data_IF_708675283531
#
_entry.id   IF_708675283531
#
_cell.length_a   1.000
_cell.length_b   1.000
_cell.length_c   1.000
_cell.angle_alpha   90.00
_cell.angle_beta   90.00
_cell.angle_gamma   90.00
#
_symmetry.space_group_name_H-M   'P 1'
#
loop_
_entity.id
_entity.type
_entity.pdbx_description
1 polymer ?
#
# COMPACT_ATOMS: atom_id res chain seq x y z
N UNK A 1 9.52 -27.66 -45.07
CA UNK A 1 7.85 -27.09 -45.12
C UNK A 1 7.30 -25.53 -44.80
N UNK A 2 7.53 -24.69 -45.30
CA UNK A 2 6.75 -23.42 -45.46
C UNK A 2 5.54 -23.47 -45.09
N UNK A 3 4.85 -22.91 -43.76
CA UNK A 3 3.82 -22.03 -43.84
C UNK A 3 3.92 -20.70 -43.40
N UNK A 4 3.95 -19.53 -44.01
CA UNK A 4 3.85 -18.02 -44.00
C UNK A 4 2.00 -17.91 -43.65
N UNK A 5 2.10 -17.21 -42.94
CA UNK A 5 0.34 -16.84 -42.89
C UNK A 5 0.54 -15.23 -42.25
N UNK A 6 0.41 -14.21 -43.69
CA UNK A 6 0.38 -12.90 -43.15
C UNK A 6 -1.35 -12.66 -43.26
N UNK A 7 -1.40 -11.63 -41.89
CA UNK A 7 -2.60 -11.31 -42.19
C UNK A 7 -2.53 -9.51 -42.08
N UNK A 8 -3.19 -8.62 -43.21
CA UNK A 8 -3.71 -7.38 -43.42
C UNK A 8 -4.08 -6.81 -42.59
N UNK A 9 -3.25 -5.36 -42.56
CA UNK A 9 -3.86 -3.91 -42.34
C UNK A 9 -5.27 -4.06 -42.87
N UNK A 10 -6.17 -2.99 -42.13
CA UNK A 10 -7.16 -2.44 -42.07
C UNK A 10 -7.37 -0.73 -41.72
N UNK A 11 -7.12 0.36 -42.30
CA UNK A 11 -7.31 1.26 -42.11
C UNK A 11 -8.75 2.13 -42.48
N UNK A 12 -9.52 2.43 -42.07
CA UNK A 12 -11.09 3.47 -42.59
C UNK A 12 -11.46 4.08 -41.35
N UNK A 13 -11.83 5.18 -41.35
CA UNK A 13 -12.14 6.30 -41.99
C UNK A 13 -12.59 7.34 -40.68
N UNK A 14 -11.94 8.35 -40.71
CA UNK A 14 -12.73 9.85 -40.34
C UNK A 14 -13.77 10.19 -41.10
N UNK A 15 -14.63 10.97 -39.93
CA UNK A 15 -16.18 11.55 -40.13
C UNK A 15 -16.00 12.72 -39.01
N UNK A 16 -16.18 13.98 -39.98
CA UNK A 16 -16.49 15.08 -38.62
C UNK A 16 -18.05 15.69 -39.65
N UNK A 17 -18.76 16.36 -39.16
CA UNK A 17 -19.61 17.30 -39.24
C UNK A 17 -19.59 18.63 -38.14
N UNK A 18 -18.77 19.34 -38.27
CA UNK A 18 -19.76 20.67 -39.00
C UNK A 18 -20.80 21.53 -37.96
N UNK A 19 -20.26 22.40 -37.48
CA UNK A 19 -20.64 24.03 -37.31
C UNK A 19 -22.21 24.40 -37.44
N UNK A 20 -22.84 25.05 -36.58
CA UNK A 20 -24.21 25.85 -36.59
C UNK A 20 -23.88 26.90 -35.78
N UNK A 21 -23.99 27.89 -35.99
CA UNK A 21 -23.93 29.80 -35.72
C UNK A 21 -25.20 29.77 -35.58
N UNK A 22 -25.69 30.36 -34.49
CA UNK A 22 -27.04 31.33 -34.41
C UNK A 22 -26.71 32.38 -33.65
N UNK A 23 -26.89 33.78 -34.67
CA UNK A 23 -26.74 34.83 -33.77
C UNK A 23 -28.07 34.72 -33.27
N UNK A 24 -28.50 35.95 -32.20
CA UNK A 24 -29.12 36.46 -32.38
C UNK A 24 -29.26 37.91 -32.10
N UNK A 25 -29.12 38.79 -33.01
CA UNK A 25 -29.07 40.47 -32.02
C UNK A 25 -30.66 40.65 -31.60
N UNK A 26 -30.33 41.45 -30.40
CA UNK A 26 -31.74 42.07 -30.21
C UNK A 26 -31.14 43.44 -29.13
N UNK A 27 -31.17 44.88 -29.71
CA UNK A 27 -31.28 45.51 -28.91
C UNK A 27 -32.40 45.98 -28.28
N UNK A 28 -32.11 46.41 -26.51
CA UNK A 28 -32.92 47.81 -26.47
C UNK A 28 -32.00 48.66 -25.23
N UNK A 29 -32.34 49.70 -25.75
CA UNK A 29 -31.17 50.88 -24.39
C UNK A 29 -32.90 51.17 -23.49
N UNK A 30 -32.36 51.27 -22.49
CA UNK A 30 -33.05 52.22 -21.37
C UNK A 30 -32.37 52.19 -20.10
N UNK A 31 -32.46 53.51 -20.04
CA UNK A 31 -31.27 54.63 -19.27
C UNK A 31 -32.32 54.41 -17.68
N UNK A 32 -31.05 54.08 -16.90
CA UNK A 32 -31.75 54.26 -14.88
C UNK A 32 -30.50 54.82 -14.13
N UNK A 33 -29.96 56.12 -13.83
CA UNK A 33 -29.47 56.34 -13.01
C UNK A 33 -28.67 55.61 -11.78
N UNK A 34 -27.17 56.25 -11.63
CA UNK A 34 -26.87 55.27 -10.77
C UNK A 34 -26.66 55.37 -9.22
N UNK A 35 -27.61 54.71 -8.27
CA UNK A 35 -27.73 54.50 -6.85
C UNK A 35 -26.13 54.52 -6.68
N UNK A 36 -25.69 55.01 -5.80
CA UNK A 36 -24.51 54.80 -5.28
C UNK A 36 -24.87 54.27 -3.66
N UNK A 37 -24.57 52.72 -3.72
CA UNK A 37 -24.87 51.82 -2.49
C UNK A 37 -23.20 51.43 -2.19
N UNK A 38 -22.55 51.72 -0.98
CA UNK A 38 -21.06 51.48 -0.38
C UNK A 38 -21.52 50.11 -0.28
N UNK A 39 -20.26 49.58 -0.51
CA UNK A 39 -20.36 47.95 -0.30
C UNK A 39 -20.17 47.83 1.28
N UNK A 40 -20.89 46.98 1.95
CA UNK A 40 -20.86 46.34 3.53
C UNK A 40 -19.29 45.81 3.72
N UNK A 41 -19.02 45.62 4.78
CA UNK A 41 -17.56 45.14 4.95
C UNK A 41 -18.06 43.65 4.74
N UNK A 42 -17.33 42.89 4.07
CA UNK A 42 -17.21 41.56 4.07
C UNK A 42 -16.96 40.52 5.18
N UNK A 43 -17.50 39.90 5.61
CA UNK A 43 -17.21 39.02 6.94
C UNK A 43 -16.40 38.09 6.14
N UNK A 44 -15.26 38.07 7.11
CA UNK A 44 -14.25 37.27 6.82
C UNK A 44 -14.82 35.60 7.32
N UNK A 45 -14.81 34.93 5.97
CA UNK A 45 -15.13 33.74 6.52
C UNK A 45 -13.96 32.68 6.99
N UNK A 46 -14.49 32.69 8.51
CA UNK A 46 -14.09 31.87 9.07
C UNK A 46 -13.69 30.16 8.45
N UNK A 47 -12.89 29.84 8.31
CA UNK A 47 -12.65 28.40 7.92
C UNK A 47 -12.56 27.76 8.72
N UNK A 48 -13.16 26.64 9.08
CA UNK A 48 -13.49 25.59 10.07
C UNK A 48 -12.42 24.80 10.50
N UNK A 49 -11.77 25.35 11.08
CA UNK A 49 -10.56 24.15 11.55
C UNK A 49 -10.61 22.86 11.21
N UNK A 50 -9.46 22.25 10.91
CA UNK A 50 -10.48 20.76 10.31
C UNK A 50 -9.98 19.76 11.91
N UNK A 51 -11.29 19.07 12.24
CA UNK A 51 -11.22 18.59 13.23
C UNK A 51 -9.89 17.74 13.11
N UNK A 52 -9.03 17.30 14.33
CA UNK A 52 -8.37 15.95 13.76
C UNK A 52 -8.88 15.06 13.58
N UNK A 53 -8.62 14.38 13.10
CA UNK A 53 -9.34 12.64 12.56
C UNK A 53 -9.12 12.33 13.56
N UNK A 54 -9.87 11.00 14.53
CA UNK A 54 -9.47 10.06 15.08
C UNK A 54 -8.34 9.55 15.09
N UNK A 55 -7.34 9.27 15.39
CA UNK A 55 -6.09 8.42 15.29
C UNK A 55 -6.78 6.60 14.96
N UNK A 56 -5.98 5.88 13.98
CA UNK A 56 -6.28 4.94 13.44
C UNK A 56 -6.29 3.90 15.21
N UNK A 57 -7.10 2.79 15.17
CA UNK A 57 -6.78 1.90 15.52
C UNK A 57 -5.73 0.86 15.29
N UNK A 58 -4.93 0.02 16.03
CA UNK A 58 -4.23 -0.83 15.74
C UNK A 58 -4.67 -1.62 14.08
N UNK A 59 -3.72 -1.35 12.92
CA UNK A 59 -4.02 -2.19 11.62
C UNK A 59 -3.11 -3.04 11.88
N UNK A 60 -3.24 -4.63 11.15
CA UNK A 60 -3.30 -5.50 10.61
C UNK A 60 -3.38 -6.35 10.17
N UNK A 61 -1.74 -6.24 8.40
CA UNK A 61 -2.61 -6.90 7.70
C UNK A 61 -1.67 -8.50 7.61
N UNK A 62 -2.29 -9.37 6.60
CA UNK A 62 -1.69 -10.59 6.53
C UNK A 62 -1.23 -10.74 5.10
N UNK A 63 0.01 -10.51 4.87
CA UNK A 63 -0.12 -10.53 3.82
C UNK A 63 0.19 -11.99 2.96
N UNK A 64 -0.20 -11.71 1.93
CA UNK A 64 0.33 -13.46 1.07
C UNK A 64 -1.28 -14.36 1.34
N UNK A 65 -2.27 -13.30 1.81
CA UNK A 65 -3.92 -14.03 1.56
C UNK A 65 -4.99 -13.07 1.34
N UNK A 66 -5.69 -13.69 0.44
CA UNK A 66 -6.69 -12.56 0.01
C UNK A 66 -8.05 -12.85 1.19
N UNK A 67 -7.85 -13.39 2.38
CA UNK A 67 -8.72 -13.65 3.20
C UNK A 67 -8.00 -12.88 4.80
N UNK A 68 -8.88 -12.82 5.72
CA UNK A 68 -8.77 -12.16 6.74
C UNK A 68 -8.83 -13.00 7.87
N UNK A 69 -7.79 -13.00 8.44
CA UNK A 69 -7.70 -13.98 9.40
C UNK A 69 -7.68 -13.59 11.04
N UNK A 70 -8.29 -14.46 11.82
CA UNK A 70 -8.77 -13.72 13.55
C UNK A 70 -7.30 -14.68 14.28
N UNK A 71 -6.37 -13.71 14.80
CA UNK A 71 -5.30 -14.69 15.49
C UNK A 71 -5.77 -15.03 16.86
N UNK A 72 -5.11 -15.80 17.49
CA UNK A 72 -5.30 -16.59 19.16
C UNK A 72 -5.98 -16.09 19.81
N UNK A 73 -5.63 -14.60 20.11
CA UNK A 73 -5.77 -13.09 20.86
C UNK A 73 -7.19 -12.58 20.69
N UNK A 74 -8.09 -13.24 19.49
CA UNK A 74 -9.24 -12.14 18.81
C UNK A 74 -8.64 -11.14 17.83
N UNK A 75 -7.33 -11.08 18.04
CA UNK A 75 -6.93 -10.05 16.69
C UNK A 75 -7.45 -9.63 15.33
N UNK A 76 -7.91 -9.45 14.82
CA UNK A 76 -8.65 -9.06 13.11
C UNK A 76 -7.49 -8.91 11.93
N UNK A 77 -7.04 -9.81 11.91
CA UNK A 77 -5.68 -9.44 10.59
C UNK A 77 -6.54 -9.03 9.07
N UNK A 78 -6.38 -7.71 8.41
CA UNK A 78 -6.67 -7.67 7.34
C UNK A 78 -6.40 -8.51 6.39
N UNK A 79 -7.09 -8.83 5.02
CA UNK A 79 -6.22 -9.27 3.73
C UNK A 79 -5.35 -8.82 3.38
N UNK A 80 -4.67 -9.68 2.23
CA UNK A 80 -2.82 -9.10 1.77
C UNK A 80 -3.84 -7.54 1.01
N UNK A 81 -3.22 -6.53 1.27
CA UNK A 81 -3.53 -4.94 0.52
C UNK A 81 -2.37 -4.04 0.83
N UNK A 82 -2.23 -3.53 0.12
CA UNK A 82 -0.66 -1.97 0.38
C UNK A 82 0.25 -2.30 -0.19
N UNK A 83 0.61 -3.90 -1.00
CA UNK A 83 1.89 -3.75 -2.04
C UNK A 83 1.84 -3.34 -3.57
N UNK A 84 2.65 -2.98 -3.76
CA UNK A 84 2.19 -2.54 -5.38
C UNK A 84 2.39 -3.48 -6.58
N UNK A 85 3.80 -4.52 -5.90
CA UNK A 85 3.63 -5.74 -6.57
C UNK A 85 4.20 -7.16 -6.47
N UNK A 86 4.53 -7.75 -6.81
CA UNK A 86 4.89 -8.96 -6.08
C UNK A 86 3.86 -10.22 -6.31
N UNK A 87 4.27 -11.13 -5.63
CA UNK A 87 3.14 -12.76 -5.61
C UNK A 87 2.79 -12.84 -4.27
N UNK A 88 1.67 -13.78 -3.88
CA UNK A 88 1.45 -14.54 -2.85
C UNK A 88 1.46 -15.71 -2.80
N UNK A 89 1.59 -16.96 -1.33
CA UNK A 89 1.35 -18.01 -1.86
C UNK A 89 1.09 -18.28 -0.21
N UNK A 90 0.16 -19.58 -0.26
CA UNK A 90 -0.73 -19.64 1.04
C UNK A 90 -0.01 -21.58 1.30
N UNK A 91 0.64 -21.56 2.32
CA UNK A 91 1.15 -22.61 2.18
C UNK A 91 0.41 -23.73 2.80
N UNK A 92 1.19 -25.41 3.00
CA UNK A 92 -0.05 -26.09 3.94
C UNK A 92 -0.38 -26.02 5.20
N UNK A 93 -1.56 -25.99 5.62
CA UNK A 93 -2.42 -25.60 6.51
C UNK A 93 -1.96 -26.95 7.83
N UNK A 94 -0.74 -27.47 7.65
CA UNK A 94 -0.39 -28.14 8.55
C UNK A 94 1.14 -28.20 8.50
N UNK A 95 1.70 -26.96 8.54
CA UNK A 95 3.26 -26.59 8.73
C UNK A 95 3.02 -25.69 9.46
N UNK A 96 4.07 -26.23 10.59
CA UNK A 96 4.31 -25.93 11.58
C UNK A 96 5.45 -24.56 11.60
N UNK A 97 4.88 -23.50 12.09
CA UNK A 97 5.66 -22.34 12.64
C UNK A 97 6.15 -22.37 14.13
N UNK A 98 7.56 -22.72 14.45
CA UNK A 98 7.96 -22.10 15.54
C UNK A 98 7.57 -20.46 15.84
N UNK A 99 8.03 -20.39 17.34
CA UNK A 99 7.99 -18.86 17.93
C UNK A 99 6.77 -18.19 17.85
N UNK A 100 5.85 -18.55 17.80
CA UNK A 100 4.24 -18.36 17.50
C UNK A 100 3.06 -19.16 17.82
N UNK A 101 2.23 -18.41 18.50
CA UNK A 101 1.07 -19.45 18.92
C UNK A 101 0.13 -19.17 17.67
N UNK A 102 0.17 -18.19 16.73
CA UNK A 102 -0.73 -18.12 15.22
C UNK A 102 0.07 -18.48 13.93
N UNK A 103 0.36 -19.84 14.12
CA UNK A 103 0.95 -20.27 13.17
C UNK A 103 0.27 -20.03 11.61
N UNK A 104 -0.99 -19.92 11.84
CA UNK A 104 -2.00 -19.42 10.29
C UNK A 104 -0.88 -18.13 9.95
N UNK A 105 -1.11 -17.34 10.52
CA UNK A 105 0.01 -16.00 10.23
C UNK A 105 1.04 -15.99 9.00
N UNK A 106 1.95 -16.68 9.54
CA UNK A 106 2.64 -17.52 9.18
C UNK A 106 3.14 -17.89 7.75
N UNK A 107 2.01 -19.08 7.31
CA UNK A 107 1.80 -19.49 6.47
C UNK A 107 1.27 -18.61 5.26
N UNK A 108 1.26 -17.56 5.36
CA UNK A 108 1.05 -16.75 4.15
C UNK A 108 1.83 -15.51 4.00
N UNK A 109 2.62 -15.80 2.57
CA UNK A 109 3.82 -15.07 2.44
C UNK A 109 3.45 -14.33 1.07
N UNK A 110 3.49 -12.55 1.15
CA UNK A 110 3.64 -11.93 -0.12
C UNK A 110 5.68 -11.65 -0.38
N UNK A 111 5.85 -12.33 -1.40
CA UNK A 111 6.76 -12.12 -2.02
C UNK A 111 7.46 -11.53 -3.60
N UNK A 112 8.51 -11.04 -3.72
CA UNK A 112 9.27 -10.26 -4.96
C UNK A 112 8.45 -9.25 -5.05
N UNK A 113 7.58 -8.67 -3.98
CA UNK A 113 7.64 -7.08 -3.62
C UNK A 113 8.42 -5.91 -3.92
N UNK A 114 8.52 -4.56 -4.36
CA UNK A 114 9.25 -3.53 -4.28
C UNK A 114 8.62 -2.82 -3.33
N UNK A 115 7.59 -2.71 -3.25
CA UNK A 115 6.82 -1.78 -2.21
C UNK A 115 5.55 -1.98 -1.55
N UNK A 116 5.59 -1.35 -0.36
CA UNK A 116 4.50 -1.55 0.47
C UNK A 116 4.01 0.12 0.64
N UNK A 117 2.73 0.43 0.74
CA UNK A 117 2.28 1.95 1.21
C UNK A 117 0.91 1.78 1.38
N UNK A 118 0.60 2.67 2.72
CA UNK A 118 -0.46 2.33 3.89
C UNK A 118 -0.76 4.00 4.51
N UNK A 119 -2.11 3.99 3.98
CA UNK A 119 -2.49 5.98 3.99
C UNK A 119 -2.77 5.58 5.76
N UNK A 120 -1.93 6.60 6.49
CA UNK A 120 -1.70 6.89 7.76
C UNK A 120 -2.17 8.51 7.99
N UNK A 121 -2.59 8.98 9.25
CA UNK A 121 -2.62 10.47 9.37
C UNK A 121 -1.45 10.51 10.35
N UNK A 122 -1.11 11.78 10.15
CA UNK A 122 0.91 12.01 10.73
C UNK A 122 0.69 11.76 11.66
N UNK A 123 1.97 11.43 12.69
CA UNK A 123 2.45 10.82 13.40
C UNK A 123 3.08 9.78 14.37
N UNK A 124 2.95 9.58 15.02
CA UNK A 124 3.90 8.33 15.81
C UNK A 124 3.74 7.03 16.17
N UNK A 125 4.00 5.95 15.13
CA UNK A 125 3.80 4.58 15.33
C UNK A 125 4.90 3.95 15.62
N UNK A 126 4.34 2.55 15.73
CA UNK A 126 5.63 1.23 15.69
C UNK A 126 5.08 0.21 15.01
N UNK A 127 5.53 0.23 13.74
CA UNK A 127 5.45 -0.81 12.67
C UNK A 127 6.60 -2.12 13.03
N UNK A 128 5.29 -3.52 13.37
CA UNK A 128 5.93 -4.62 13.26
C UNK A 128 5.90 -5.50 12.11
N UNK A 129 7.03 -5.85 11.59
CA UNK A 129 7.24 -6.54 9.84
C UNK A 129 7.56 -7.89 10.47
N UNK A 130 7.07 -9.01 10.67
CA UNK A 130 6.19 -9.97 10.84
C UNK A 130 6.99 -11.17 9.71
N UNK A 131 8.24 -12.03 9.75
CA UNK A 131 8.68 -12.69 9.08
C UNK A 131 8.65 -14.40 9.60
N UNK A 132 8.68 -15.48 8.59
CA UNK A 132 9.31 -16.51 8.59
C UNK A 132 9.49 -17.57 7.30
N UNK A 133 11.03 -17.67 6.93
CA UNK A 133 11.50 -18.66 5.98
C UNK A 133 10.67 -19.88 6.36
N UNK A 134 9.38 -19.69 4.55
CA UNK A 134 8.35 -21.01 4.75
C UNK A 134 8.92 -21.55 3.24
N UNK A 135 9.82 -21.02 2.26
CA UNK A 135 10.31 -21.64 1.30
C UNK A 135 11.30 -22.78 1.05
N UNK A 136 10.83 -24.08 1.12
CA UNK A 136 11.65 -25.51 1.11
C UNK A 136 13.41 -25.37 0.70
N UNK A 137 13.44 -24.66 -0.24
CA UNK A 137 14.31 -24.53 -1.45
C UNK A 137 15.70 -23.67 -0.39
N UNK A 138 15.44 -22.86 0.61
CA UNK A 138 16.27 -22.50 1.47
C UNK A 138 16.14 -23.16 2.75
N UNK A 139 17.57 -23.41 2.70
CA UNK A 139 18.12 -24.49 3.47
C UNK A 139 18.74 -24.32 4.44
N UNK A 140 19.65 -22.57 4.53
CA UNK A 140 20.64 -22.55 5.27
C UNK A 140 20.81 -20.71 5.34
N UNK A 141 21.71 -20.18 5.91
CA UNK A 141 21.86 -18.73 6.21
C UNK A 141 22.57 -18.75 4.88
N UNK A 142 22.12 -17.09 4.09
CA UNK A 142 22.43 -16.52 2.86
C UNK A 142 21.75 -16.78 1.57
N UNK A 143 21.01 -17.75 1.72
CA UNK A 143 20.15 -18.38 0.50
C UNK A 143 19.23 -17.40 0.10
N UNK A 144 18.50 -16.59 1.15
CA UNK A 144 17.91 -15.36 0.77
C UNK A 144 18.15 -14.52 1.89
N UNK A 145 18.66 -13.33 1.27
CA UNK A 145 19.38 -11.99 1.44
C UNK A 145 18.10 -10.79 0.94
N UNK A 146 17.58 -9.96 1.79
CA UNK A 146 17.08 -8.84 1.23
C UNK A 146 17.58 -7.68 1.78
N UNK A 147 17.33 -6.49 0.99
CA UNK A 147 17.28 -5.32 2.16
C UNK A 147 16.02 -4.18 1.82
N UNK A 148 15.43 -3.51 3.16
CA UNK A 148 14.24 -3.03 3.48
C UNK A 148 14.55 -1.54 4.02
N UNK A 149 13.47 -0.32 3.52
CA UNK A 149 13.30 0.81 4.28
C UNK A 149 12.22 0.66 4.85
N UNK A 150 12.37 1.50 6.69
CA UNK A 150 10.74 1.71 6.43
C UNK A 150 10.93 3.12 7.19
N UNK A 151 10.07 4.07 6.46
CA UNK A 151 10.12 5.66 6.81
C UNK A 151 11.60 6.28 6.24
N UNK A 152 12.28 5.42 5.11
CA UNK A 152 13.49 6.00 5.13
C UNK A 152 14.92 5.34 6.52
N UNK A 153 14.42 4.56 6.74
CA UNK A 153 15.14 3.98 7.66
C UNK A 153 15.73 2.37 7.46
N UNK A 154 16.74 1.84 7.21
CA UNK A 154 17.55 1.21 6.14
C UNK A 154 17.94 0.35 7.29
N UNK A 155 17.37 -1.11 6.68
CA UNK A 155 17.83 -2.38 7.49
C UNK A 155 18.25 -3.16 5.95
N UNK A 156 19.85 -3.61 6.08
CA UNK A 156 20.81 -3.95 4.99
C UNK A 156 20.65 -4.92 5.23
N UNK A 157 21.18 -6.39 4.44
CA UNK A 157 21.28 -7.18 3.96
C UNK A 157 20.49 -8.34 5.24
N UNK A 158 19.31 -8.41 5.45
CA UNK A 158 18.65 -8.90 5.96
C UNK A 158 18.51 -10.28 6.15
N UNK A 159 18.57 -11.42 6.48
CA UNK A 159 18.08 -12.80 6.19
C UNK A 159 17.09 -13.44 7.27
N UNK A 160 16.11 -13.40 7.00
CA UNK A 160 14.82 -14.20 7.70
C UNK A 160 15.24 -15.78 8.34
N UNK A 161 16.30 -16.15 7.98
CA UNK A 161 16.86 -17.28 8.57
C UNK A 161 17.50 -17.46 9.80
N UNK A 162 18.79 -16.28 9.39
CA UNK A 162 19.41 -15.73 10.29
C UNK A 162 18.92 -15.58 11.91
N UNK A 163 17.73 -14.38 11.82
CA UNK A 163 17.12 -13.85 12.28
C UNK A 163 16.26 -14.41 13.25
N UNK A 164 15.44 -15.44 12.46
CA UNK A 164 14.38 -15.89 13.19
C UNK A 164 15.48 -17.56 13.94
N UNK A 165 16.03 -17.38 13.93
CA UNK A 165 17.25 -19.25 14.04
C UNK A 165 16.92 -20.38 13.37
N UNK A 166 16.88 -20.37 11.91
CA UNK A 166 15.99 -21.77 11.37
C UNK A 166 14.82 -21.07 9.94
N UNK A 167 14.59 -22.10 9.52
CA UNK A 167 13.38 -22.06 8.48
C UNK A 167 12.39 -22.46 9.57
N UNK A 168 11.02 -21.94 8.86
CA UNK A 168 9.47 -21.96 9.58
C UNK A 168 9.30 -21.74 11.19
N UNK A 169 10.69 -20.81 11.32
CA UNK A 169 9.90 -19.63 12.74
C UNK A 169 10.13 -18.63 12.67
N UNK A 170 8.95 -18.01 13.42
CA UNK A 170 8.92 -16.26 13.66
C UNK A 170 9.69 -15.58 13.62
N UNK A 171 9.84 -14.47 13.16
CA UNK A 171 10.57 -13.38 13.58
C UNK A 171 9.72 -12.24 13.30
N UNK A 172 9.84 -11.05 14.16
CA UNK A 172 9.07 -9.67 14.19
C UNK A 172 10.42 -8.65 14.69
N UNK A 173 10.42 -8.04 13.26
CA UNK A 173 11.07 -6.69 13.62
C UNK A 173 10.22 -5.66 13.68
N UNK A 174 10.89 -4.80 14.86
CA UNK A 174 10.36 -3.82 15.37
C UNK A 174 10.16 -2.55 15.09
N UNK A 175 9.96 -1.21 14.60
CA UNK A 175 10.44 -0.09 14.12
C UNK A 175 9.43 1.16 14.66
N UNK A 176 10.08 1.82 15.21
CA UNK A 176 9.68 2.82 15.76
C UNK A 176 9.41 3.86 14.06
N UNK A 177 8.18 4.38 13.75
CA UNK A 177 8.59 5.40 12.76
C UNK A 177 7.53 6.74 12.81
N UNK A 178 8.27 7.89 12.32
CA UNK A 178 7.27 9.25 12.35
C UNK A 178 6.64 9.45 10.77
N UNK A 179 5.44 9.55 10.97
CA UNK A 179 4.77 9.40 10.11
C UNK A 179 4.43 11.17 9.26
N UNK A 180 4.90 11.77 8.66
CA UNK A 180 4.70 13.28 8.36
C UNK A 180 4.01 13.61 6.99
N UNK A 181 4.11 12.64 5.76
CA UNK A 181 3.33 12.51 4.44
C UNK A 181 1.90 11.59 4.03
N UNK A 182 1.31 11.38 5.36
CA UNK A 182 0.16 10.69 5.13
C UNK A 182 0.39 9.60 4.74
N UNK A 183 1.26 8.62 4.91
CA UNK A 183 1.21 7.29 4.64
C UNK A 183 2.47 6.44 5.36
N UNK A 184 2.88 5.42 5.35
CA UNK A 184 3.62 4.41 6.00
C UNK A 184 3.74 4.40 4.19
N UNK A 185 5.11 4.23 4.32
CA UNK A 185 6.27 3.78 3.02
C UNK A 185 7.30 2.54 3.64
N UNK A 186 7.34 1.49 3.00
CA UNK A 186 7.86 0.67 2.89
C UNK A 186 8.64 0.47 1.50
N UNK A 187 10.07 -0.41 1.17
CA UNK A 187 10.76 -0.52 -0.05
C UNK A 187 11.61 -1.40 0.33
N UNK A 188 11.54 -2.28 -1.01
CA UNK A 188 12.02 -4.11 -0.48
C UNK A 188 13.35 -3.92 -1.95
N UNK A 189 14.40 -4.64 -1.83
CA UNK A 189 15.29 -4.61 -2.51
C UNK A 189 15.46 -6.14 -2.20
N UNK A 190 16.07 -6.71 -3.72
CA UNK A 190 16.74 -7.97 -3.65
C UNK A 190 17.98 -7.93 -3.54
N UNK A 191 18.69 -8.56 -2.88
CA UNK A 191 20.37 -8.63 -2.86
C UNK A 191 20.89 -10.25 -3.38
N UNK A 192 20.04 -11.66 -2.30
CA UNK A 192 20.04 -12.78 -2.85
C UNK A 192 18.89 -13.08 -2.73
N UNK A 193 17.84 -13.94 -3.91
CA UNK A 193 16.83 -14.15 -3.47
C UNK A 193 16.00 -13.20 -3.71
N UNK A 194 14.52 -13.30 -3.59
CA UNK A 194 13.32 -12.06 -3.33
C UNK A 194 13.14 -12.35 -1.93
N UNK A 195 12.61 -10.61 -1.64
CA UNK A 195 12.14 -10.40 -0.05
C UNK A 195 10.79 -11.12 0.09
N UNK A 196 10.26 -11.21 0.95
CA UNK A 196 9.50 -11.59 1.32
C UNK A 196 8.50 -11.37 3.17
N UNK A 197 7.25 -11.30 2.90
CA UNK A 197 6.70 -10.78 4.25
C UNK A 197 5.60 -11.99 4.59
N UNK A 198 5.27 -11.94 6.01
CA UNK A 198 4.21 -12.38 6.17
C UNK A 198 3.14 -11.79 7.12
N UNK A 199 3.37 -10.53 7.52
CA UNK A 199 2.41 -9.50 8.28
C UNK A 199 2.73 -7.86 8.73
N UNK A 200 2.10 -7.44 8.29
CA UNK A 200 2.46 -5.91 9.29
C UNK A 200 1.62 -5.25 10.54
N UNK A 201 1.48 -5.43 11.55
CA UNK A 201 1.23 -4.60 12.40
C UNK A 201 1.75 -2.97 12.52
N UNK A 202 0.75 -2.33 12.38
CA UNK A 202 0.56 -0.70 12.55
C UNK A 202 0.41 -0.41 13.78
N UNK A 203 0.89 0.17 15.26
CA UNK A 203 0.58 0.34 16.13
C UNK A 203 0.77 1.89 16.52
N UNK A 204 -0.24 3.35 16.77
CA UNK A 204 -0.38 4.39 17.33
C UNK A 204 0.50 4.17 17.97
N UNK A 205 1.47 5.22 18.51
CA UNK A 205 2.04 6.08 19.72
C UNK A 205 1.58 6.63 20.11
N UNK A 206 1.97 6.82 21.42
CA UNK A 206 0.63 7.54 22.61
C UNK A 206 1.76 8.93 22.61
#
# INVERSE_FOLDING_TARGET
MHNNTRFTRSASGLIIPALAVVLFIGCRSDKGEPRSSAPAPAAAAVTPAAQPKPAPGIIRIRAGDTAPLTDSSGNVWLADQGFADGETILRAGDMQIANTKDPALYRAEHYSMTSFSYPLPNGKYTVKLHFAETFDEITGPGQRVFSFTVQGREFKDFDVWVKAGGSQRAYIETVPVDIANGKLDIKFVSNIQNPEINGIEIIPGS
#
